data_IF_545655613943
#
_entry.id   IF_545655613943
#
_cell.length_a   1.000
_cell.length_b   1.000
_cell.length_c   1.000
_cell.angle_alpha   90.00
_cell.angle_beta   90.00
_cell.angle_gamma   90.00
#
_symmetry.space_group_name_H-M   'P 1'
#
loop_
_entity.id
_entity.type
_entity.pdbx_description
1 polymer ?
#
# COMPACT_ATOMS: atom_id res chain seq x y z
N UNK A 1 49.01 -47.80 -39.60
CA UNK A 1 47.31 -47.14 -39.63
C UNK A 1 47.08 -46.32 -39.07
N UNK A 2 47.13 -44.96 -38.79
CA UNK A 2 46.11 -43.70 -39.73
C UNK A 2 45.90 -42.89 -38.08
N UNK A 3 46.30 -42.00 -37.94
CA UNK A 3 45.83 -40.49 -37.24
C UNK A 3 45.20 -40.21 -38.21
N UNK A 4 44.16 -39.06 -37.57
CA UNK A 4 43.06 -38.21 -38.04
C UNK A 4 41.97 -37.67 -36.68
N UNK A 5 42.73 -36.66 -36.18
CA UNK A 5 42.28 -35.49 -36.00
C UNK A 5 40.61 -34.89 -35.82
N UNK A 6 41.31 -33.75 -34.30
CA UNK A 6 40.03 -32.78 -34.12
C UNK A 6 39.68 -32.03 -35.53
N UNK A 7 38.49 -31.92 -35.62
CA UNK A 7 37.97 -30.39 -36.42
C UNK A 7 36.14 -29.98 -36.20
N UNK A 8 36.35 -28.93 -35.43
CA UNK A 8 35.34 -28.00 -35.42
C UNK A 8 33.81 -28.49 -34.38
N UNK A 9 33.94 -27.87 -32.64
CA UNK A 9 33.16 -26.76 -32.77
C UNK A 9 31.93 -26.53 -33.01
N UNK A 10 31.16 -26.84 -32.02
CA UNK A 10 29.90 -25.75 -31.60
C UNK A 10 29.23 -26.37 -30.12
N UNK A 11 30.26 -25.64 -28.86
CA UNK A 11 29.72 -24.72 -28.17
C UNK A 11 27.77 -25.54 -27.90
N UNK A 12 27.40 -25.91 -26.56
CA UNK A 12 26.40 -25.21 -25.78
C UNK A 12 26.39 -25.97 -24.50
N UNK A 13 26.87 -25.44 -23.45
CA UNK A 13 26.14 -24.64 -22.45
C UNK A 13 25.86 -25.70 -21.09
N UNK A 14 26.52 -25.89 -20.19
CA UNK A 14 26.13 -26.79 -18.83
C UNK A 14 25.00 -25.92 -18.75
N UNK A 15 24.07 -26.68 -17.73
CA UNK A 15 22.85 -26.62 -16.76
C UNK A 15 22.43 -27.23 -16.49
N UNK A 16 22.78 -28.32 -16.13
CA UNK A 16 22.14 -29.59 -15.16
C UNK A 16 21.93 -29.01 -13.76
N UNK A 17 21.30 -27.48 -13.78
CA UNK A 17 21.21 -27.06 -12.55
C UNK A 17 19.51 -26.84 -12.39
N UNK A 18 18.85 -27.38 -10.68
CA UNK A 18 17.60 -26.99 -10.88
C UNK A 18 15.95 -27.99 -10.78
N UNK A 19 16.03 -28.83 -10.50
CA UNK A 19 14.80 -29.65 -10.16
C UNK A 19 14.60 -29.57 -8.70
N UNK A 20 14.38 -27.78 -8.27
CA UNK A 20 14.54 -27.64 -6.90
C UNK A 20 13.50 -26.22 -7.04
N UNK A 21 12.64 -25.45 -7.87
CA UNK A 21 11.58 -24.91 -7.52
C UNK A 21 10.03 -25.33 -7.76
N UNK A 22 9.51 -26.31 -7.64
CA UNK A 22 7.93 -26.59 -7.85
C UNK A 22 7.20 -26.93 -6.11
N UNK A 23 8.18 -26.32 -4.62
CA UNK A 23 7.19 -26.39 -3.73
C UNK A 23 7.79 -25.09 -2.97
N UNK A 24 7.53 -23.77 -4.33
CA UNK A 24 7.71 -22.84 -3.41
C UNK A 24 6.53 -21.50 -4.05
N UNK A 25 5.91 -22.19 -4.80
CA UNK A 25 4.69 -21.36 -5.67
C UNK A 25 3.52 -21.62 -5.57
N UNK A 26 3.32 -22.10 -3.93
CA UNK A 26 2.05 -22.29 -3.32
C UNK A 26 1.25 -21.81 -2.71
N UNK A 27 2.22 -20.36 -2.18
CA UNK A 27 2.04 -19.52 -0.63
C UNK A 27 1.93 -18.33 -1.06
N UNK A 28 2.54 -18.20 -2.34
CA UNK A 28 2.95 -16.83 -3.35
C UNK A 28 1.51 -15.62 -3.12
N UNK A 29 2.34 -14.75 -2.27
CA UNK A 29 1.64 -13.05 -2.05
C UNK A 29 0.33 -12.82 -2.52
N UNK A 30 -0.21 -12.86 -1.24
CA UNK A 30 -1.92 -12.71 -1.18
C UNK A 30 -2.26 -11.04 -1.03
N UNK A 31 -0.56 -10.70 -0.79
CA UNK A 31 -0.07 -9.38 -0.15
C UNK A 31 -0.35 -8.44 -1.67
N UNK A 32 -1.26 -7.30 -1.77
CA UNK A 32 -1.90 -6.18 -2.46
C UNK A 32 -0.81 -5.16 -2.51
N UNK A 33 0.10 -5.58 -1.59
CA UNK A 33 1.80 -4.63 -1.50
C UNK A 33 2.49 -4.80 -1.29
N UNK A 34 3.49 -4.44 -1.24
CA UNK A 34 5.14 -5.00 -1.28
C UNK A 34 5.15 -4.47 0.14
N UNK A 35 5.84 -5.40 0.72
CA UNK A 35 6.62 -4.96 2.50
C UNK A 35 6.10 -6.21 3.25
N UNK A 36 6.96 -6.58 4.33
CA UNK A 36 6.02 -7.53 5.49
C UNK A 36 5.85 -7.24 6.30
N UNK A 37 5.84 -5.70 6.67
CA UNK A 37 5.36 -4.44 7.44
C UNK A 37 3.79 -3.80 6.92
N UNK A 38 3.64 -4.33 5.48
CA UNK A 38 2.07 -4.46 5.28
C UNK A 38 1.19 -5.37 5.39
N UNK A 39 1.39 -6.69 5.70
CA UNK A 39 0.56 -7.72 5.51
C UNK A 39 -0.63 -7.68 6.02
N UNK A 40 -0.94 -6.93 7.10
CA UNK A 40 -2.09 -6.89 7.71
C UNK A 40 -2.99 -6.04 7.08
N UNK A 41 -2.69 -4.68 6.88
CA UNK A 41 -3.38 -4.08 6.01
C UNK A 41 -3.82 -4.97 4.91
N UNK A 42 -2.70 -5.84 3.82
CA UNK A 42 -2.96 -5.74 2.43
C UNK A 42 -4.01 -7.19 2.60
N UNK A 43 -3.92 -8.05 3.48
CA UNK A 43 -5.15 -8.74 4.51
C UNK A 43 -6.18 -8.49 4.20
N UNK A 44 -6.17 -7.79 5.02
CA UNK A 44 -7.92 -6.64 5.03
C UNK A 44 -8.36 -5.95 3.84
N UNK A 45 -7.33 -5.62 2.86
CA UNK A 45 -7.35 -5.31 1.52
C UNK A 45 -8.10 -6.47 0.67
N UNK A 46 -7.32 -7.63 0.31
CA UNK A 46 -7.83 -8.84 -0.10
C UNK A 46 -9.11 -9.23 0.06
N UNK A 47 -9.52 -9.91 1.37
CA UNK A 47 -10.38 -10.14 2.11
C UNK A 47 -12.01 -9.06 1.12
N UNK A 48 -11.65 -7.90 1.75
CA UNK A 48 -12.81 -6.60 1.41
C UNK A 48 -12.63 -6.10 0.02
N UNK A 49 -11.92 -6.45 -0.29
CA UNK A 49 -12.07 -5.55 -2.01
C UNK A 49 -11.61 -6.14 -3.07
N UNK A 50 -12.51 -6.86 -3.67
CA UNK A 50 -12.03 -7.81 -5.13
C UNK A 50 -12.61 -6.88 -6.09
N UNK A 51 -13.18 -5.94 -6.26
CA UNK A 51 -13.74 -5.28 -7.19
C UNK A 51 -13.10 -3.89 -7.64
N UNK A 52 -11.50 -3.07 -6.82
CA UNK A 52 -11.61 -2.01 -6.97
C UNK A 52 -10.45 -1.54 -7.99
N UNK A 53 -9.57 -2.77 -8.46
CA UNK A 53 -8.26 -2.28 -8.88
C UNK A 53 -9.09 -2.41 -10.61
N UNK A 54 -9.89 -2.23 -11.00
CA UNK A 54 -10.59 -1.95 -12.04
C UNK A 54 -10.30 -0.95 -13.07
N UNK A 55 -8.82 -0.52 -13.19
CA UNK A 55 -7.83 0.20 -14.40
C UNK A 55 -8.39 1.61 -13.52
N UNK A 56 -8.85 1.99 -12.20
CA UNK A 56 -8.84 3.97 -11.69
C UNK A 56 -7.43 3.36 -11.21
N UNK A 57 -6.76 4.87 -11.26
CA UNK A 57 -5.91 5.58 -10.84
C UNK A 57 -6.51 5.73 -9.37
N UNK A 58 -5.85 5.26 -8.46
CA UNK A 58 -6.00 5.21 -6.96
C UNK A 58 -4.82 5.79 -5.93
N UNK A 59 -5.16 6.48 -4.88
CA UNK A 59 -3.77 6.78 -4.12
C UNK A 59 -4.38 6.28 -2.73
N UNK A 60 -3.64 5.20 -1.93
CA UNK A 60 -4.21 4.14 -1.06
C UNK A 60 -2.54 4.74 -0.05
N UNK A 61 -3.46 5.30 1.73
CA UNK A 61 -2.78 5.69 2.93
C UNK A 61 -2.40 4.16 3.48
N UNK A 62 -1.39 3.42 3.22
CA UNK A 62 -1.59 2.31 3.93
C UNK A 62 -0.35 2.37 4.90
N UNK A 63 -1.57 1.95 6.66
CA UNK A 63 -0.95 1.87 7.20
C UNK A 63 0.12 0.29 7.95
N UNK A 64 1.22 0.99 8.64
CA UNK A 64 2.39 -0.11 9.08
C UNK A 64 1.48 -1.25 9.81
N UNK A 65 2.02 -2.38 9.99
CA UNK A 65 2.14 -3.60 11.23
C UNK A 65 2.16 -2.88 12.50
N UNK A 66 2.95 -1.89 12.61
CA UNK A 66 3.30 -1.53 14.01
C UNK A 66 1.98 -0.21 14.57
N UNK A 67 1.43 0.12 13.21
CA UNK A 67 0.36 1.17 13.03
C UNK A 67 -1.29 0.86 14.09
N UNK A 68 -1.11 -0.78 13.58
CA UNK A 68 -1.82 -1.29 13.93
C UNK A 68 -2.14 -1.97 15.14
N UNK A 69 -0.92 -2.49 15.15
CA UNK A 69 -0.54 -2.65 17.07
C UNK A 69 -0.71 -1.65 18.25
N UNK A 70 -0.62 -0.50 17.55
CA UNK A 70 -0.66 1.00 18.65
C UNK A 70 -2.54 1.01 18.06
N UNK A 71 -2.90 1.33 17.34
CA UNK A 71 -3.91 1.08 17.58
C UNK A 71 -4.99 0.15 18.62
N UNK A 72 -4.71 -0.81 18.89
CA UNK A 72 -5.03 -2.65 19.85
C UNK A 72 -4.56 -1.63 21.34
N UNK A 73 -3.49 -0.67 21.36
CA UNK A 73 -3.28 0.04 22.82
C UNK A 73 -4.39 0.97 22.89
N UNK A 74 -4.29 1.45 22.14
CA UNK A 74 -5.63 2.74 22.14
C UNK A 74 -6.87 2.64 22.42
N UNK A 75 -7.71 2.89 23.84
CA UNK A 75 -8.92 2.47 24.29
C UNK A 75 -9.74 2.58 23.36
N UNK A 76 -9.82 3.16 22.19
CA UNK A 76 -10.91 3.91 21.49
C UNK A 76 -11.65 3.02 20.28
N UNK A 77 -10.60 1.93 19.88
CA UNK A 77 -11.20 0.89 18.84
C UNK A 77 -11.64 -0.71 19.75
N UNK A 78 -13.02 -1.00 20.04
CA UNK A 78 -13.44 -2.55 19.71
C UNK A 78 -13.09 -2.86 18.14
N UNK A 79 -12.53 -3.73 17.92
CA UNK A 79 -12.10 -4.52 16.49
C UNK A 79 -13.25 -4.52 15.46
N UNK A 80 -12.82 -3.78 14.44
CA UNK A 80 -14.48 -3.47 13.76
C UNK A 80 -14.87 -5.16 13.15
N UNK A 81 -16.24 -4.49 13.57
CA UNK A 81 -17.16 -5.99 12.37
C UNK A 81 -16.59 -6.19 11.19
N UNK A 82 -16.86 -6.60 10.27
CA UNK A 82 -16.20 -6.83 8.88
C UNK A 82 -16.58 -6.13 7.92
N UNK A 83 -18.29 -5.46 7.91
CA UNK A 83 -18.50 -3.97 7.61
C UNK A 83 -17.73 -2.84 7.92
N UNK A 84 -17.47 -2.74 9.25
CA UNK A 84 -16.76 -1.12 9.67
C UNK A 84 -15.32 -1.65 9.51
N UNK A 85 -14.28 -3.01 9.66
CA UNK A 85 -13.83 -3.35 8.36
C UNK A 85 -13.32 -2.71 6.93
N UNK A 86 -14.31 -3.05 6.33
CA UNK A 86 -14.50 -2.68 4.88
C UNK A 86 -14.55 -1.10 4.86
N UNK A 87 -15.29 -0.77 5.48
CA UNK A 87 -15.60 1.04 5.84
C UNK A 87 -13.88 1.73 6.28
N UNK A 88 -13.10 1.04 6.89
CA UNK A 88 -11.87 1.48 7.30
C UNK A 88 -10.92 1.00 6.02
N UNK A 89 -10.79 0.26 5.49
CA UNK A 89 -10.22 -0.20 4.34
C UNK A 89 -10.22 1.08 3.44
N UNK A 90 -11.80 1.60 2.79
CA UNK A 90 -12.03 2.19 1.65
C UNK A 90 -11.84 3.61 2.36
N UNK A 91 -11.60 4.24 3.37
CA UNK A 91 -11.46 5.35 4.12
C UNK A 91 -10.13 5.56 3.63
N UNK A 92 -9.27 4.43 3.79
CA UNK A 92 -7.39 4.87 3.80
C UNK A 92 -8.02 5.22 1.98
N UNK A 93 -8.55 4.30 0.95
CA UNK A 93 -8.14 5.21 -0.57
C UNK A 93 -9.18 6.28 -1.16
N UNK A 94 -8.01 6.88 -1.74
CA UNK A 94 -8.59 8.09 -2.23
C UNK A 94 -8.05 7.74 -4.04
N UNK A 95 -9.29 8.84 -4.59
CA UNK A 95 -9.37 8.77 -6.53
C UNK A 95 -8.20 9.49 -6.78
N UNK A 96 -7.36 9.10 -7.72
CA UNK A 96 -6.18 9.80 -8.29
C UNK A 96 -5.05 9.29 -8.14
N UNK A 97 -4.23 8.89 -8.85
CA UNK A 97 -2.60 8.96 -8.53
C UNK A 97 -1.69 10.43 -8.03
N UNK A 98 -2.04 10.16 -6.99
CA UNK A 98 -1.33 11.35 -6.14
C UNK A 98 0.08 10.80 -5.68
N UNK A 99 1.32 11.82 -6.00
CA UNK A 99 2.45 11.43 -5.86
C UNK A 99 2.48 12.76 -4.94
N UNK A 100 3.32 12.55 -3.32
CA UNK A 100 3.92 13.36 -2.52
C UNK A 100 3.93 14.82 -3.24
N UNK A 101 5.05 15.22 -4.58
CA UNK A 101 4.54 16.40 -4.97
C UNK A 101 2.93 16.91 -5.52
N UNK A 102 2.20 15.90 -5.76
CA UNK A 102 0.64 15.97 -5.75
C UNK A 102 0.23 16.79 -4.92
N UNK A 103 0.33 16.23 -4.21
CA UNK A 103 -0.55 16.51 -2.62
C UNK A 103 -0.17 17.60 -1.95
N UNK A 104 1.71 18.18 -1.50
CA UNK A 104 1.96 19.04 -1.83
C UNK A 104 1.67 20.53 -2.72
N UNK A 105 1.60 20.31 -3.64
CA UNK A 105 1.07 21.29 -4.84
C UNK A 105 -0.64 21.70 -4.51
N UNK A 106 -1.38 20.23 -4.02
CA UNK A 106 -2.59 20.54 -3.76
C UNK A 106 -2.75 21.12 -2.16
N UNK A 107 -2.24 20.52 -0.81
CA UNK A 107 -1.77 21.49 -0.02
C UNK A 107 -1.66 23.04 0.41
N UNK A 108 -0.37 23.31 -0.96
CA UNK A 108 -0.30 24.89 -1.18
C UNK A 108 -1.43 25.65 -1.79
N UNK A 109 -1.98 24.75 -2.57
CA UNK A 109 -2.86 25.53 -3.18
C UNK A 109 -4.13 25.91 -2.97
N UNK A 110 -4.55 25.04 -1.23
CA UNK A 110 -5.66 25.22 -0.57
C UNK A 110 -5.38 26.43 0.78
N UNK A 111 -3.85 26.39 0.58
CA UNK A 111 -3.95 27.62 1.76
C UNK A 111 -2.73 26.80 3.12
N UNK A 112 -2.47 25.56 2.84
CA UNK A 112 -1.91 24.85 3.63
C UNK A 112 -2.69 23.61 4.24
N UNK A 113 -3.60 23.19 3.62
CA UNK A 113 -4.29 21.83 4.23
C UNK A 113 -4.96 21.41 2.66
N UNK A 114 -4.97 20.64 2.68
CA UNK A 114 -6.36 20.12 1.77
C UNK A 114 -7.11 18.75 1.86
N UNK A 115 -8.21 18.96 1.43
CA UNK A 115 -9.43 17.85 1.67
C UNK A 115 -9.65 16.73 0.73
N UNK A 116 -9.38 15.59 0.51
CA UNK A 116 -9.62 14.69 -0.43
C UNK A 116 -10.50 13.43 -0.29
N UNK A 117 -11.12 13.38 -1.23
CA UNK A 117 -12.63 12.55 -0.95
C UNK A 117 -12.44 11.21 -0.67
N UNK A 118 -12.60 10.27 0.11
CA UNK A 118 -11.99 8.72 0.39
C UNK A 118 -13.68 8.14 -0.70
N UNK A 119 -12.70 7.13 -1.15
CA UNK A 119 -13.80 5.78 -0.95
C UNK A 119 -15.24 5.48 -0.22
N UNK A 120 -14.61 5.62 0.85
CA UNK A 120 -15.91 5.25 1.61
C UNK A 120 -17.06 6.48 1.40
N UNK A 121 -16.85 7.38 1.08
CA UNK A 121 -17.37 8.74 0.98
C UNK A 121 -17.39 9.53 1.74
N UNK A 122 -16.39 9.98 3.16
CA UNK A 122 -16.25 10.87 3.88
C UNK A 122 -14.78 11.58 3.42
N UNK A 123 -14.19 12.71 4.22
CA UNK A 123 -12.94 13.06 3.68
C UNK A 123 -12.00 12.56 4.57
N UNK A 124 -10.42 12.67 3.77
CA UNK A 124 -9.13 13.17 4.68
C UNK A 124 -8.77 14.42 4.74
N UNK A 125 -7.97 14.98 5.46
CA UNK A 125 -7.49 16.02 5.64
C UNK A 125 -5.50 15.76 5.33
N UNK A 126 -4.79 16.31 4.26
CA UNK A 126 -3.59 16.42 4.12
C UNK A 126 -3.00 17.75 4.33
N UNK A 127 -1.94 17.98 5.22
CA UNK A 127 -0.76 18.90 5.34
C UNK A 127 0.59 18.97 5.14
N UNK A 128 1.43 19.95 5.29
CA UNK A 128 2.41 19.62 5.47
C UNK A 128 3.29 20.44 6.35
N UNK A 129 4.58 19.67 6.81
CA UNK A 129 4.95 20.81 7.80
C UNK A 129 5.71 21.67 7.45
N UNK A 130 7.00 22.46 8.45
CA UNK A 130 7.54 23.45 8.11
C UNK A 130 9.06 22.45 7.46
N UNK A 131 9.36 21.00 7.57
CA UNK A 131 10.00 20.07 7.26
C UNK A 131 10.15 19.32 5.84
N UNK A 132 8.75 20.28 5.70
CA UNK A 132 8.31 19.10 4.36
C UNK A 132 7.73 17.85 4.35
N UNK A 133 7.48 17.12 5.36
CA UNK A 133 6.95 16.00 5.76
C UNK A 133 5.30 16.12 5.33
N UNK A 134 4.69 14.99 5.01
CA UNK A 134 3.26 15.08 4.66
C UNK A 134 2.40 14.36 5.76
N UNK A 135 1.53 14.96 6.83
CA UNK A 135 0.22 14.27 7.41
C UNK A 135 -0.71 14.50 6.94
N UNK A 136 -1.72 12.84 6.86
CA UNK A 136 -2.63 12.80 6.92
C UNK A 136 -3.44 12.50 7.71
N UNK A 137 -4.66 13.72 7.95
CA UNK A 137 -5.89 13.91 9.54
C UNK A 137 -7.00 13.41 9.14
N UNK A 138 -7.21 12.66 9.80
CA UNK A 138 -9.03 12.15 9.59
C UNK A 138 -9.58 12.41 10.44
N UNK A 139 -11.05 12.09 10.38
CA UNK A 139 -12.40 13.01 11.06
C UNK A 139 -12.48 12.94 12.60
N UNK A 140 -12.02 11.79 12.48
CA UNK A 140 -11.15 11.94 14.72
C UNK A 140 -10.09 12.34 14.87
N UNK A 141 -9.43 14.23 14.88
CA UNK A 141 -8.65 14.39 14.28
C UNK A 141 -6.75 13.38 14.63
N UNK A 142 -7.14 12.28 14.20
CA UNK A 142 -5.89 11.37 14.34
C UNK A 142 -4.92 12.21 13.12
N UNK A 143 -3.30 12.16 13.72
CA UNK A 143 -2.70 12.62 12.67
C UNK A 143 -1.71 11.77 12.43
N UNK A 144 -1.69 10.88 11.42
CA UNK A 144 -1.09 10.19 11.12
C UNK A 144 0.29 10.46 9.87
N UNK A 145 1.29 10.34 9.96
CA UNK A 145 2.63 10.87 9.49
C UNK A 145 2.99 9.75 8.23
N UNK A 146 3.22 10.42 7.16
CA UNK A 146 3.69 9.54 5.85
C UNK A 146 5.19 9.20 6.02
N UNK A 147 5.50 7.64 6.36
CA UNK A 147 6.83 7.23 6.28
C UNK A 147 7.56 7.09 5.48
N UNK A 148 7.21 6.93 4.14
CA UNK A 148 7.26 5.97 2.94
C UNK A 148 6.50 6.45 1.90
N UNK A 149 6.46 7.51 1.33
CA UNK A 149 5.55 8.48 -0.02
C UNK A 149 6.17 7.73 -1.31
N UNK A 150 5.05 7.43 -1.72
CA UNK A 150 5.33 7.78 -3.10
C UNK A 150 5.52 5.70 -3.76
N UNK A 151 5.05 4.86 -3.64
CA UNK A 151 5.73 3.80 -3.71
C UNK A 151 4.47 3.50 -4.78
N UNK A 152 4.31 2.44 -5.76
CA UNK A 152 3.85 2.40 -7.17
C UNK A 152 3.44 0.68 -7.07
N UNK A 153 2.41 0.06 -7.13
CA UNK A 153 1.87 -0.82 -7.50
C UNK A 153 0.99 -1.30 -8.61
N UNK A 154 1.32 -1.39 -9.89
CA UNK A 154 0.56 -1.59 -10.66
C UNK A 154 0.13 0.00 -11.27
N UNK A 155 -1.59 0.32 -11.08
CA UNK A 155 -2.17 1.62 -11.25
C UNK A 155 -2.23 2.57 -10.09
N UNK A 156 -2.16 1.93 -8.78
CA UNK A 156 -2.02 2.75 -7.66
C UNK A 156 -0.69 3.04 -7.25
N UNK A 157 -0.91 4.34 -6.39
CA UNK A 157 0.09 4.77 -5.52
C UNK A 157 -0.27 4.52 -4.15
N UNK A 158 0.78 4.15 -3.52
CA UNK A 158 0.70 4.44 -1.75
C UNK A 158 1.78 4.69 -1.05
N UNK A 159 1.46 4.94 0.22
CA UNK A 159 1.96 5.98 1.28
C UNK A 159 2.00 5.39 2.11
N UNK A 160 3.33 4.85 2.88
CA UNK A 160 3.28 4.11 3.88
C UNK A 160 2.82 4.96 4.93
N UNK A 161 1.91 4.78 6.21
CA UNK A 161 1.74 5.68 7.01
C UNK A 161 2.05 4.82 8.59
N UNK A 162 2.45 5.68 9.50
CA UNK A 162 2.20 5.33 11.33
C UNK A 162 1.17 4.97 11.74
N UNK A 163 -0.03 5.49 11.37
CA UNK A 163 -1.40 5.64 12.15
C UNK A 163 -2.30 4.82 11.19
N UNK A 164 -3.19 4.17 11.94
CA UNK A 164 -4.88 3.67 10.93
C UNK A 164 -5.49 5.02 11.35
N UNK A 165 -6.43 5.53 9.75
CA UNK A 165 -7.30 6.22 9.92
C UNK A 165 -8.05 5.85 10.33
N UNK A 166 -9.25 6.77 10.49
CA UNK A 166 -10.40 5.92 11.18
C UNK A 166 -11.58 6.98 10.26
N UNK A 167 -12.81 6.13 9.55
CA UNK A 167 -13.83 7.12 9.40
C UNK A 167 -14.66 7.75 10.25
N UNK A 168 -15.68 9.04 10.28
CA UNK A 168 -16.18 9.37 11.58
C UNK A 168 -17.44 8.14 11.84
N UNK A 169 -17.48 7.87 12.95
CA UNK A 169 -18.50 7.07 13.71
C UNK A 169 -19.66 7.01 12.60
N UNK A 170 -20.62 6.87 11.62
CA UNK A 170 -21.92 7.12 11.46
C UNK A 170 -22.40 6.62 12.23
N UNK A 171 -22.96 7.26 13.17
CA UNK A 171 -24.12 6.76 14.16
C UNK A 171 -25.82 6.42 13.64
#
# INVERSE_FOLDING_TARGET
>A
MKTLNYFFKISLIAILFISYSSQAQSDAKSSVFEGNDLETFSKAMSVNTGDFFNGDKLTVFTPTNAAFENLSTEKYVEMPSDSKLRSTVYYHVVQGNLKSSDLKALIKEKGGRAMLKTLEGTTLTVSENSNGDIFVVDNLGRVASVSEPDLSQGNVIYHKIDKVLLPARNR
#
